data_IF_525847764459
#
_entry.id   IF_525847764459
#
_cell.length_a   1.000
_cell.length_b   1.000
_cell.length_c   1.000
_cell.angle_alpha   90.00
_cell.angle_beta   90.00
_cell.angle_gamma   90.00
#
_symmetry.space_group_name_H-M   'P 1'
#
loop_
_entity.id
_entity.type
_entity.pdbx_description
1 polymer ?
#
# COMPACT_ATOMS: atom_id res chain seq x y z
N UNK A 1 8.37 -16.59 -3.03
CA UNK A 1 8.76 -15.05 -3.39
C UNK A 1 7.90 -14.21 -4.53
N UNK A 2 7.97 -14.50 -5.47
CA UNK A 2 7.01 -13.90 -6.82
C UNK A 2 5.56 -14.02 -6.39
N UNK A 3 4.99 -15.13 -6.13
CA UNK A 3 3.22 -15.79 -5.73
C UNK A 3 3.22 -15.19 -4.52
N UNK A 4 4.10 -14.72 -3.42
CA UNK A 4 3.71 -14.06 -2.03
C UNK A 4 3.83 -13.16 -2.36
N UNK A 5 4.70 -11.73 -2.98
CA UNK A 5 4.18 -10.38 -3.08
C UNK A 5 3.47 -10.34 -4.07
N UNK A 6 2.32 -11.25 -5.09
CA UNK A 6 1.49 -11.05 -6.04
C UNK A 6 0.00 -11.21 -5.08
N UNK A 7 0.48 -11.78 -4.03
CA UNK A 7 -0.84 -12.27 -2.89
C UNK A 7 -0.72 -10.74 -1.92
N UNK A 8 0.63 -10.61 -1.65
CA UNK A 8 0.37 -9.39 -0.24
C UNK A 8 0.05 -8.03 -0.92
N UNK A 9 0.40 -7.93 -2.24
CA UNK A 9 0.05 -6.56 -3.05
C UNK A 9 -2.07 -7.11 -3.32
N UNK A 10 -1.88 -8.27 -3.93
CA UNK A 10 -3.94 -8.13 -3.67
C UNK A 10 -4.64 -7.92 -2.39
N UNK A 11 -3.73 -8.30 -1.62
CA UNK A 11 -4.05 -8.30 0.05
C UNK A 11 -4.24 -6.78 0.53
N UNK A 12 -2.98 -6.11 0.00
CA UNK A 12 -3.17 -4.51 0.71
C UNK A 12 -4.29 -3.97 -0.39
N UNK A 13 -4.08 -4.13 -1.67
CA UNK A 13 -5.31 -3.26 -2.19
C UNK A 13 -6.76 -3.40 -2.05
N UNK A 14 -6.86 -4.64 -1.23
CA UNK A 14 -8.54 -4.95 -1.07
C UNK A 14 -8.24 -3.98 0.43
N UNK A 15 -7.23 -4.41 1.32
CA UNK A 15 -7.34 -3.72 2.59
C UNK A 15 -7.73 -2.15 2.56
N UNK A 16 -6.52 -1.57 1.31
CA UNK A 16 -7.00 0.01 1.16
C UNK A 16 -8.57 0.10 0.63
N UNK A 17 -8.59 -0.41 -0.16
CA UNK A 17 -10.66 -0.25 -0.18
C UNK A 17 -11.57 -0.21 0.22
N UNK A 18 -11.37 -1.29 1.53
CA UNK A 18 -12.48 -1.49 2.53
C UNK A 18 -12.05 -0.29 3.63
N UNK A 19 -10.58 -0.06 3.45
CA UNK A 19 -10.65 1.20 4.72
C UNK A 19 -10.92 2.58 3.79
N UNK A 20 -10.86 2.43 2.55
CA UNK A 20 -11.54 3.92 2.44
C UNK A 20 -13.25 3.98 2.47
N UNK A 21 -14.02 2.83 2.26
CA UNK A 21 -15.28 2.28 2.57
C UNK A 21 -15.92 3.34 3.92
N UNK A 22 -14.74 2.68 4.71
CA UNK A 22 -14.94 2.49 6.60
C UNK A 22 -14.88 4.45 6.78
N UNK A 23 -13.81 4.80 6.41
CA UNK A 23 -13.36 6.51 6.56
C UNK A 23 -14.53 7.56 5.67
N UNK A 24 -15.18 6.64 4.35
CA UNK A 24 -16.25 7.62 3.61
C UNK A 24 -17.59 7.27 4.54
N UNK A 25 -17.64 6.42 5.71
CA UNK A 25 -18.64 6.42 6.67
C UNK A 25 -18.62 7.21 7.84
N UNK A 26 -16.85 7.29 8.08
CA UNK A 26 -16.65 8.01 9.51
C UNK A 26 -15.50 8.80 8.96
N UNK A 27 -15.31 10.24 8.41
CA UNK A 27 -14.16 10.58 7.89
C UNK A 27 -13.50 11.47 9.17
N UNK A 28 -13.91 11.58 9.73
CA UNK A 28 -13.43 12.13 11.15
C UNK A 28 -12.22 10.98 11.87
N UNK A 29 -12.41 10.11 11.34
CA UNK A 29 -11.83 8.76 12.30
C UNK A 29 -10.22 8.93 11.72
N UNK A 30 -9.13 10.05 12.67
CA UNK A 30 -7.80 9.82 12.49
C UNK A 30 -7.32 8.64 12.68
N UNK A 31 -7.45 7.70 13.23
CA UNK A 31 -7.29 6.09 13.64
C UNK A 31 -6.92 5.52 12.24
N UNK A 32 -8.73 5.41 11.31
CA UNK A 32 -8.88 4.47 10.26
C UNK A 32 -7.59 5.24 9.52
N UNK A 33 -7.31 6.76 8.87
CA UNK A 33 -6.66 7.19 8.16
C UNK A 33 -4.72 6.87 8.35
N UNK A 34 -4.59 7.22 9.25
CA UNK A 34 -3.30 6.29 9.80
C UNK A 34 -3.29 4.88 9.38
N UNK A 35 -4.07 4.05 9.95
CA UNK A 35 -4.25 2.51 9.44
C UNK A 35 -3.90 2.37 7.78
N UNK A 36 -4.52 3.32 7.07
CA UNK A 36 -4.90 3.50 5.27
C UNK A 36 -3.42 3.59 4.81
N UNK A 37 -2.73 5.07 5.80
CA UNK A 37 -1.84 5.44 5.65
C UNK A 37 -0.34 4.46 5.42
N UNK A 38 -0.53 3.49 6.75
CA UNK A 38 0.09 2.39 7.06
C UNK A 38 0.38 1.37 5.63
N UNK A 39 -0.33 0.76 4.84
CA UNK A 39 -0.98 -0.01 4.19
C UNK A 39 -0.85 0.31 3.47
N UNK A 40 -0.73 1.87 3.07
CA UNK A 40 -0.32 2.55 1.48
C UNK A 40 1.19 2.21 1.43
N UNK A 41 1.99 2.44 2.53
CA UNK A 41 3.25 2.43 2.38
C UNK A 41 3.61 0.91 2.37
N UNK A 42 3.22 0.13 3.36
CA UNK A 42 3.77 -1.42 2.87
C UNK A 42 2.89 -1.94 1.49
N UNK A 43 2.28 -1.56 0.73
CA UNK A 43 1.99 -2.10 -0.72
C UNK A 43 3.16 -1.33 -1.66
N UNK A 44 3.71 -0.31 -1.29
CA UNK A 44 4.80 0.08 -1.96
C UNK A 44 6.16 -0.18 -1.74
N UNK A 45 6.36 -1.10 -0.59
CA UNK A 45 7.35 -1.32 -0.25
C UNK A 45 7.57 -2.97 -1.02
N UNK A 46 6.31 -3.25 -0.71
CA UNK A 46 6.31 -5.05 -1.58
C UNK A 46 6.48 -4.65 -3.48
N UNK A 47 5.86 -3.52 -3.47
CA UNK A 47 5.82 -3.61 -5.30
C UNK A 47 7.79 -3.17 -5.49
N UNK A 48 8.38 -2.59 -4.63
CA UNK A 48 9.58 -2.46 -5.15
C UNK A 48 10.93 -3.71 -4.73
N UNK A 49 9.78 -4.40 -3.90
CA UNK A 49 11.25 -5.98 -3.91
C UNK A 49 10.50 -6.88 -5.18
N UNK A 50 8.90 -6.26 -5.97
CA UNK A 50 8.81 -7.09 -7.10
C UNK A 50 9.20 -6.23 -8.40
N UNK A 51 10.08 -5.28 -8.37
CA UNK A 51 10.54 -4.41 -9.87
C UNK A 51 11.73 -5.75 -9.64
N UNK A 52 12.38 -5.79 -10.98
CA UNK A 52 13.65 -6.56 -11.93
C UNK A 52 14.65 -5.88 -10.93
N UNK A 53 15.90 -6.21 -11.07
CA UNK A 53 17.41 -5.86 -9.92
C UNK A 53 17.37 -4.98 -11.48
N UNK A 54 17.40 -4.72 -12.29
CA UNK A 54 17.57 -3.74 -13.72
C UNK A 54 17.02 -2.24 -13.85
N UNK A 55 16.54 -2.20 -12.69
CA UNK A 55 15.97 -0.76 -12.85
C UNK A 55 16.61 0.24 -12.09
N UNK A 56 18.02 0.82 -12.46
CA UNK A 56 19.01 1.19 -11.95
C UNK A 56 18.29 2.87 -11.26
N UNK A 57 17.34 2.99 -11.04
CA UNK A 57 16.86 4.33 -10.20
C UNK A 57 16.15 4.07 -9.41
N UNK A 58 16.46 5.09 -8.40
CA UNK A 58 15.76 4.48 -6.75
C UNK A 58 14.52 5.49 -7.41
N UNK A 59 12.96 4.55 -6.95
CA UNK A 59 11.74 5.65 -7.49
C UNK A 59 11.84 6.14 -5.77
N UNK A 60 11.93 7.85 -6.16
CA UNK A 60 11.68 8.31 -4.70
C UNK A 60 10.22 8.73 -4.81
N UNK A 61 9.85 7.66 -4.04
CA UNK A 61 8.38 7.68 -3.77
C UNK A 61 8.27 8.97 -2.77
N UNK A 62 7.81 9.91 -3.18
CA UNK A 62 6.90 11.00 -2.91
C UNK A 62 5.43 10.44 -1.75
N UNK A 63 5.44 10.63 -0.64
CA UNK A 63 4.83 10.17 -0.33
C UNK A 63 4.16 11.79 0.61
N UNK A 64 3.17 12.06 -0.26
CA UNK A 64 2.15 13.14 -0.02
C UNK A 64 1.49 13.54 1.36
#
# INVERSE_FOLDING_TARGET
>A
MQKELDYLMNYFSQCIADLEVEIEADPTNEFLKGKLQGIKYARVITSMYNLPEDFGHPIDVEID
#
